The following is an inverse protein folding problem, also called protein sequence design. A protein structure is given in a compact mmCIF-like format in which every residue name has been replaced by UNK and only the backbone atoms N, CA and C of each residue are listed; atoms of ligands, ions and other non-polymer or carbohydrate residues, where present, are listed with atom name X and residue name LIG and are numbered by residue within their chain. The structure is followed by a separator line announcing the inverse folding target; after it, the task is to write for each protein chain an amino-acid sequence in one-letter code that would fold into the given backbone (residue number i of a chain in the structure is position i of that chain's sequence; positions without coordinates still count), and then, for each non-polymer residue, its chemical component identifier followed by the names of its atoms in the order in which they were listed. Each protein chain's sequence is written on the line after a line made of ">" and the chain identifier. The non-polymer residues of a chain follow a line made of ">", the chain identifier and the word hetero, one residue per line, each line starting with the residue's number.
data_IF_558557965417
#
_entry.id   IF_558557965417
#
_cell.length_a   1.000
_cell.length_b   1.000
_cell.length_c   1.000
_cell.angle_alpha   90.00
_cell.angle_beta   90.00
_cell.angle_gamma   90.00
#
_symmetry.space_group_name_H-M   'P 1'
#
loop_
_entity.id
_entity.type
_entity.pdbx_description
1 polymer ?
#
# COMPACT_ATOMS: atom_id res chain seq x y z
N UNK A 1 -44.09 -24.42 -13.29
CA UNK A 1 -43.70 -25.79 -14.51
C UNK A 1 -44.25 -25.09 -15.70
N UNK A 2 -45.23 -24.98 -15.82
CA UNK A 2 -46.18 -25.09 -17.13
C UNK A 2 -45.77 -23.29 -18.31
N UNK A 3 -45.48 -22.17 -17.77
CA UNK A 3 -45.01 -21.36 -18.28
C UNK A 3 -43.90 -21.27 -19.64
N UNK A 4 -42.76 -21.92 -19.14
CA UNK A 4 -42.14 -22.10 -20.51
C UNK A 4 -42.49 -23.39 -21.49
N UNK A 5 -43.53 -24.01 -21.12
CA UNK A 5 -43.57 -24.62 -22.49
C UNK A 5 -44.62 -23.65 -23.23
N UNK A 6 -45.38 -23.06 -22.95
CA UNK A 6 -46.02 -22.29 -24.16
C UNK A 6 -45.14 -21.60 -24.90
N UNK A 7 -44.16 -20.79 -24.33
CA UNK A 7 -42.75 -20.12 -24.74
C UNK A 7 -42.46 -20.64 -26.23
N UNK A 8 -41.33 -22.09 -25.68
CA UNK A 8 -40.68 -23.25 -26.66
C UNK A 8 -41.71 -23.22 -27.77
N UNK A 9 -43.54 -23.26 -27.57
CA UNK A 9 -44.49 -24.40 -28.39
C UNK A 9 -44.48 -22.70 -29.80
N UNK A 10 -44.47 -21.73 -29.13
CA UNK A 10 -44.92 -20.79 -29.92
C UNK A 10 -43.47 -20.09 -30.83
N UNK A 11 -41.86 -20.22 -30.28
CA UNK A 11 -40.74 -20.05 -30.87
C UNK A 11 -40.92 -21.43 -32.16
N UNK A 12 -41.38 -22.71 -31.89
CA UNK A 12 -41.41 -23.13 -33.25
C UNK A 12 -41.97 -23.14 -34.49
N UNK A 13 -43.38 -22.40 -34.08
CA UNK A 13 -44.43 -21.60 -34.93
C UNK A 13 -43.53 -20.51 -35.92
N UNK A 14 -43.31 -20.17 -34.99
CA UNK A 14 -41.84 -18.80 -35.65
C UNK A 14 -41.08 -19.53 -36.54
N UNK A 15 -40.51 -20.29 -36.44
CA UNK A 15 -39.44 -21.02 -36.81
C UNK A 15 -39.47 -21.53 -38.35
N UNK A 16 -41.53 -22.55 -38.32
CA UNK A 16 -42.04 -23.01 -39.00
C UNK A 16 -42.54 -21.49 -40.22
N UNK A 17 -42.64 -20.97 -40.08
CA UNK A 17 -43.03 -19.56 -40.77
C UNK A 17 -42.12 -18.79 -41.57
N UNK A 18 -40.87 -19.03 -41.10
CA UNK A 18 -39.61 -18.81 -41.78
C UNK A 18 -38.91 -20.26 -42.73
N UNK A 19 -39.73 -20.85 -42.58
CA UNK A 19 -39.25 -22.42 -43.57
C UNK A 19 -37.94 -22.37 -42.73
N UNK A 20 -37.56 -22.50 -41.30
CA UNK A 20 -36.54 -22.42 -41.27
C UNK A 20 -36.00 -23.61 -39.80
N UNK A 21 -35.23 -24.46 -39.85
CA UNK A 21 -34.86 -25.52 -38.45
C UNK A 21 -34.77 -25.17 -36.99
N UNK A 22 -34.54 -25.88 -35.75
CA UNK A 22 -33.77 -25.18 -34.80
C UNK A 22 -32.49 -25.57 -34.84
N UNK A 23 -31.67 -24.31 -35.79
CA UNK A 23 -30.48 -24.45 -35.54
C UNK A 23 -29.55 -23.71 -36.27
N UNK A 24 -30.23 -23.23 -37.06
CA UNK A 24 -29.76 -22.16 -37.80
C UNK A 24 -28.79 -21.00 -38.02
N UNK A 25 -28.00 -20.81 -38.38
CA UNK A 25 -27.08 -19.63 -38.33
C UNK A 25 -27.94 -18.32 -38.60
N UNK A 26 -27.40 -16.66 -37.64
CA UNK A 26 -27.96 -16.00 -37.69
C UNK A 26 -28.19 -15.14 -39.12
N UNK A 27 -27.35 -15.51 -40.39
CA UNK A 27 -27.74 -15.10 -41.56
C UNK A 27 -28.68 -15.96 -42.59
N UNK A 28 -28.47 -16.99 -41.84
CA UNK A 28 -30.01 -18.07 -42.67
C UNK A 28 -31.20 -17.61 -42.30
N UNK A 29 -31.40 -16.70 -41.19
CA UNK A 29 -32.47 -16.63 -40.49
C UNK A 29 -32.73 -15.45 -41.75
N UNK A 30 -31.86 -13.98 -41.96
CA UNK A 30 -32.00 -12.84 -42.72
C UNK A 30 -32.01 -13.26 -44.32
N UNK A 31 -31.24 -14.49 -44.15
CA UNK A 31 -30.87 -14.69 -45.98
C UNK A 31 -33.15 -15.18 -46.09
N UNK A 32 -33.62 -16.01 -45.61
CA UNK A 32 -34.99 -16.37 -45.45
C UNK A 32 -36.00 -15.91 -45.48
N UNK A 33 -35.83 -14.60 -44.43
CA UNK A 33 -36.20 -13.27 -44.12
C UNK A 33 -36.26 -12.66 -45.34
N UNK A 34 -35.27 -12.37 -46.03
CA UNK A 34 -35.15 -11.44 -47.27
C UNK A 34 -35.98 -11.97 -48.56
N UNK A 35 -36.24 -13.43 -48.57
CA UNK A 35 -36.51 -14.32 -49.63
C UNK A 35 -38.18 -13.98 -49.65
N UNK A 36 -38.94 -14.19 -48.34
CA UNK A 36 -40.15 -14.32 -47.85
C UNK A 36 -40.77 -12.61 -48.26
N UNK A 37 -39.58 -11.65 -47.95
CA UNK A 37 -40.23 -10.36 -47.65
C UNK A 37 -40.48 -10.05 -49.12
N UNK A 38 -39.49 -10.47 -50.32
CA UNK A 38 -39.56 -9.95 -51.67
C UNK A 38 -41.20 -11.08 -52.20
N UNK A 39 -41.26 -11.81 -51.80
CA UNK A 39 -42.85 -12.53 -52.12
C UNK A 39 -44.23 -12.11 -51.32
N UNK A 40 -43.92 -11.55 -50.41
CA UNK A 40 -45.03 -10.84 -49.22
C UNK A 40 -45.26 -9.61 -48.96
N UNK A 41 -44.14 -8.37 -49.38
CA UNK A 41 -44.07 -7.40 -49.51
C UNK A 41 -45.26 -6.37 -50.35
N UNK A 42 -46.13 -5.51 -49.42
CA UNK A 42 -47.15 -4.92 -50.19
C UNK A 42 -47.26 -4.16 -50.77
N UNK A 43 -45.50 -3.69 -51.09
CA UNK A 43 -45.21 -2.99 -52.92
C UNK A 43 -44.25 -3.55 -53.69
N UNK A 44 -43.98 -4.98 -53.21
CA UNK A 44 -43.22 -5.90 -54.17
C UNK A 44 -44.70 -6.12 -55.07
N UNK A 45 -44.93 -5.53 -56.01
CA UNK A 45 -46.30 -5.83 -56.74
C UNK A 45 -46.33 -7.71 -57.76
N UNK A 46 -45.97 -8.35 -56.75
CA UNK A 46 -46.37 -10.05 -57.14
C UNK A 46 -47.60 -10.53 -56.27
N UNK A 47 -48.17 -11.34 -57.11
CA UNK A 47 -49.46 -11.97 -57.22
C UNK A 47 -49.78 -12.43 -55.24
N UNK A 48 -49.15 -12.37 -54.60
CA UNK A 48 -49.18 -13.14 -53.56
C UNK A 48 -49.11 -11.66 -52.21
N UNK A 49 -48.90 -11.06 -52.96
CA UNK A 49 -48.26 -9.44 -51.59
C UNK A 49 -50.23 -9.16 -50.80
N UNK A 50 -49.69 -9.69 -49.50
CA UNK A 50 -50.63 -9.62 -48.38
C UNK A 50 -49.70 -8.62 -46.91
N UNK A 51 -50.47 -7.76 -46.51
CA UNK A 51 -49.64 -6.95 -45.22
C UNK A 51 -50.18 -7.75 -44.36
N UNK A 52 -51.27 -8.59 -44.25
CA UNK A 52 -50.77 -9.20 -42.62
C UNK A 52 -50.11 -10.66 -42.84
N UNK A 53 -50.18 -10.95 -43.82
CA UNK A 53 -48.75 -12.26 -43.82
C UNK A 53 -47.30 -11.50 -43.38
N UNK A 54 -47.11 -10.59 -44.39
CA UNK A 54 -46.04 -9.42 -44.26
C UNK A 54 -45.24 -9.62 -42.50
N UNK A 55 -46.69 -8.44 -41.89
CA UNK A 55 -46.30 -8.36 -40.33
C UNK A 55 -46.09 -9.63 -39.68
N UNK A 56 -46.72 -10.68 -40.06
CA UNK A 56 -46.32 -11.81 -39.18
C UNK A 56 -44.86 -12.44 -39.05
N UNK A 57 -44.38 -12.46 -40.70
CA UNK A 57 -43.17 -12.91 -40.86
C UNK A 57 -42.59 -12.12 -39.86
N UNK A 58 -42.19 -10.33 -39.97
CA UNK A 58 -41.88 -9.71 -39.64
C UNK A 58 -41.48 -10.01 -38.10
N UNK A 59 -42.63 -10.15 -37.24
CA UNK A 59 -42.66 -10.53 -35.89
C UNK A 59 -41.71 -11.86 -35.76
N UNK A 60 -42.41 -13.19 -36.65
CA UNK A 60 -41.22 -14.32 -36.12
C UNK A 60 -39.77 -13.89 -36.10
N UNK A 61 -39.25 -13.21 -37.88
CA UNK A 61 -38.19 -12.74 -37.61
C UNK A 61 -37.44 -12.17 -36.49
N UNK A 62 -38.11 -11.37 -35.58
CA UNK A 62 -37.52 -10.09 -34.84
C UNK A 62 -37.10 -11.57 -33.57
N UNK A 63 -38.02 -12.33 -33.45
CA UNK A 63 -38.09 -13.49 -32.18
C UNK A 63 -36.98 -14.78 -32.52
N UNK A 64 -37.27 -14.89 -33.57
CA UNK A 64 -36.39 -15.89 -33.86
C UNK A 64 -34.49 -15.22 -33.99
N UNK A 65 -34.22 -14.08 -34.44
CA UNK A 65 -33.14 -13.47 -34.30
C UNK A 65 -32.75 -12.92 -33.14
N UNK A 66 -33.30 -12.63 -31.76
CA UNK A 66 -33.01 -12.56 -30.73
C UNK A 66 -32.97 -14.04 -29.62
N UNK A 67 -34.04 -14.91 -30.37
CA UNK A 67 -33.30 -16.42 -29.57
C UNK A 67 -32.06 -16.88 -30.24
N UNK A 68 -31.69 -16.37 -31.53
CA UNK A 68 -30.78 -17.03 -32.17
C UNK A 68 -29.25 -16.54 -31.65
N UNK A 69 -29.52 -14.99 -31.16
CA UNK A 69 -28.42 -14.40 -30.47
C UNK A 69 -28.17 -14.61 -29.23
N UNK A 70 -29.24 -15.34 -28.14
CA UNK A 70 -29.15 -15.34 -27.22
C UNK A 70 -28.64 -16.91 -26.97
N UNK A 71 -29.13 -17.34 -27.59
CA UNK A 71 -28.24 -18.93 -27.95
C UNK A 71 -26.76 -19.00 -28.24
N UNK A 72 -26.25 -18.11 -28.94
CA UNK A 72 -24.52 -17.92 -29.24
C UNK A 72 -24.33 -16.98 -28.22
N UNK A 73 -24.84 -16.11 -27.61
CA UNK A 73 -24.57 -15.46 -26.67
C UNK A 73 -23.78 -16.41 -25.19
N UNK A 74 -25.13 -17.52 -25.23
CA UNK A 74 -25.02 -18.31 -23.70
C UNK A 74 -24.05 -19.59 -24.17
N UNK A 75 -24.12 -19.99 -25.65
CA UNK A 75 -22.81 -20.81 -26.22
C UNK A 75 -21.41 -20.30 -25.76
N UNK A 76 -21.31 -19.07 -26.24
CA UNK A 76 -20.09 -18.31 -26.02
C UNK A 76 -19.72 -18.29 -24.51
N UNK A 77 -20.85 -17.83 -23.62
CA UNK A 77 -20.58 -17.66 -22.51
C UNK A 77 -19.84 -18.83 -21.63
N UNK A 78 -20.66 -19.75 -21.92
CA UNK A 78 -20.18 -21.55 -21.32
C UNK A 78 -19.04 -22.13 -21.57
N UNK A 79 -18.41 -21.82 -23.37
CA UNK A 79 -17.10 -22.36 -23.79
C UNK A 79 -16.42 -20.91 -23.46
N UNK A 80 -16.37 -19.78 -22.83
CA UNK A 80 -15.83 -19.02 -22.15
C UNK A 80 -15.14 -19.38 -20.73
N UNK A 81 -16.40 -20.03 -19.91
CA UNK A 81 -16.39 -20.59 -18.59
C UNK A 81 -15.74 -21.64 -18.69
N UNK A 82 -15.54 -22.72 -19.39
CA UNK A 82 -15.35 -24.15 -19.79
C UNK A 82 -13.65 -23.93 -19.79
N UNK A 83 -13.53 -23.17 -20.73
CA UNK A 83 -11.92 -22.56 -21.54
C UNK A 83 -11.34 -22.02 -20.02
N UNK A 84 -12.25 -21.30 -19.01
CA UNK A 84 -11.56 -20.31 -17.84
C UNK A 84 -10.98 -21.40 -16.99
N UNK A 85 -11.94 -22.37 -16.84
CA UNK A 85 -11.84 -23.84 -15.73
C UNK A 85 -10.72 -24.74 -16.17
N UNK A 86 -11.30 -25.33 -17.27
CA UNK A 86 -9.82 -26.01 -18.12
C UNK A 86 -8.34 -25.68 -18.04
N UNK A 87 -8.44 -23.51 -18.03
CA UNK A 87 -7.28 -23.60 -18.00
C UNK A 87 -6.56 -23.27 -16.53
N UNK A 88 -7.42 -23.36 -15.79
CA UNK A 88 -7.22 -23.32 -13.92
C UNK A 88 -6.72 -24.46 -13.29
N UNK A 89 -7.17 -25.75 -13.87
CA UNK A 89 -6.97 -27.36 -14.00
C UNK A 89 -5.93 -27.87 -14.60
N UNK A 90 -5.15 -27.35 -15.42
CA UNK A 90 -3.68 -27.69 -16.12
C UNK A 90 -3.04 -27.38 -15.04
N UNK A 91 -2.44 -28.40 -14.31
CA UNK A 91 -0.95 -28.38 -13.52
C UNK A 91 -0.23 -28.19 -14.64
N UNK A 92 0.46 -26.50 -14.33
CA UNK A 92 1.93 -26.43 -15.22
C UNK A 92 3.12 -27.29 -14.63
N UNK A 93 2.86 -28.39 -14.69
CA UNK A 93 3.91 -28.97 -14.52
C UNK A 93 5.46 -28.25 -15.10
N UNK A 94 6.18 -27.54 -14.07
CA UNK A 94 7.55 -26.88 -14.66
C UNK A 94 8.00 -27.87 -15.67
N UNK A 95 7.68 -26.77 -17.01
CA UNK A 95 8.38 -27.06 -18.18
C UNK A 95 9.69 -27.40 -18.12
N UNK A 96 10.12 -28.77 -18.11
CA UNK A 96 12.06 -28.23 -18.22
C UNK A 96 12.19 -28.04 -19.86
N UNK A 97 13.11 -26.85 -19.36
CA UNK A 97 13.47 -26.32 -20.54
C UNK A 97 12.58 -25.93 -21.63
N UNK A 98 11.93 -24.74 -21.61
CA UNK A 98 11.51 -23.80 -22.92
C UNK A 98 13.13 -23.22 -23.04
N UNK A 99 14.02 -23.22 -23.78
CA UNK A 99 14.76 -22.53 -23.89
C UNK A 99 14.42 -21.29 -24.46
N UNK A 100 15.00 -19.94 -23.63
CA UNK A 100 13.98 -18.59 -23.53
C UNK A 100 14.65 -18.31 -25.12
N UNK A 101 14.05 -18.34 -25.96
CA UNK A 101 13.52 -17.57 -27.49
C UNK A 101 13.69 -16.69 -27.18
N UNK A 102 14.68 -15.67 -27.03
CA UNK A 102 15.09 -14.16 -26.36
C UNK A 102 14.31 -13.04 -27.81
N UNK A 103 13.09 -14.07 -28.44
CA UNK A 103 12.45 -13.13 -28.90
C UNK A 103 13.38 -12.89 -30.82
N UNK A 104 14.87 -13.48 -30.79
CA UNK A 104 15.99 -12.68 -31.73
C UNK A 104 16.62 -11.57 -31.19
N UNK A 105 16.47 -11.26 -29.95
CA UNK A 105 16.77 -10.13 -29.32
C UNK A 105 18.36 -10.60 -28.93
N UNK A 106 19.51 -10.03 -29.12
CA UNK A 106 20.76 -9.46 -28.13
C UNK A 106 21.70 -10.80 -29.30
N UNK A 107 22.79 -10.23 -28.95
CA UNK A 107 24.02 -11.13 -29.75
C UNK A 107 25.38 -11.20 -28.78
N UNK A 108 26.15 -12.38 -29.43
CA UNK A 108 26.97 -12.96 -28.48
C UNK A 108 26.69 -14.33 -27.81
N UNK A 109 27.32 -14.63 -26.42
CA UNK A 109 27.18 -15.80 -25.98
C UNK A 109 25.37 -15.71 -25.02
N UNK A 110 24.81 -17.01 -24.95
CA UNK A 110 23.32 -17.32 -24.26
C UNK A 110 23.73 -16.56 -22.93
N UNK A 111 24.38 -16.18 -21.96
CA UNK A 111 24.52 -15.72 -20.97
C UNK A 111 24.19 -13.83 -21.31
N UNK A 112 25.07 -13.20 -22.62
CA UNK A 112 24.98 -12.08 -22.84
C UNK A 112 23.39 -11.99 -23.58
N UNK A 113 22.93 -12.74 -24.21
CA UNK A 113 22.02 -12.40 -24.73
C UNK A 113 20.92 -12.82 -23.51
N UNK A 114 21.05 -13.57 -22.52
CA UNK A 114 19.96 -13.23 -21.70
C UNK A 114 19.92 -12.43 -20.63
N UNK A 115 21.25 -11.67 -20.36
CA UNK A 115 21.11 -10.17 -19.77
C UNK A 115 20.31 -9.38 -20.77
N UNK A 116 20.61 -9.21 -21.98
CA UNK A 116 20.15 -8.03 -22.57
C UNK A 116 18.60 -8.36 -22.92
N UNK A 117 18.18 -9.57 -23.13
CA UNK A 117 16.60 -9.69 -23.32
C UNK A 117 16.11 -9.71 -21.75
N UNK A 118 16.56 -9.84 -20.71
CA UNK A 118 15.86 -9.33 -19.24
C UNK A 118 15.77 -7.85 -19.67
N UNK A 119 16.87 -7.23 -20.00
CA UNK A 119 16.86 -5.71 -19.30
C UNK A 119 15.42 -5.24 -20.79
N UNK A 120 15.65 -5.71 -21.91
CA UNK A 120 14.40 -5.76 -22.87
C UNK A 120 13.60 -5.52 -22.63
N UNK A 121 13.41 -6.46 -21.60
CA UNK A 121 11.74 -7.53 -20.74
C UNK A 121 11.17 -6.54 -20.00
N UNK A 122 12.40 -6.07 -19.07
CA UNK A 122 12.24 -5.03 -18.47
C UNK A 122 12.07 -3.30 -19.14
N UNK A 123 12.25 -3.08 -20.25
CA UNK A 123 11.94 -1.67 -20.67
C UNK A 123 10.77 -1.86 -21.54
N UNK A 124 10.79 -2.74 -21.89
CA UNK A 124 9.35 -3.06 -22.26
C UNK A 124 8.20 -2.67 -21.82
N UNK A 125 8.36 -3.38 -20.57
CA UNK A 125 7.49 -3.85 -19.22
C UNK A 125 6.90 -2.12 -19.18
N UNK A 126 8.03 -1.61 -18.80
CA UNK A 126 8.54 -0.05 -18.14
C UNK A 126 7.00 1.00 -19.12
N UNK A 127 7.62 0.30 -20.69
CA UNK A 127 6.40 1.00 -21.87
C UNK A 127 4.99 0.96 -21.77
N UNK A 128 4.72 -0.35 -21.44
CA UNK A 128 3.71 -0.61 -21.19
C UNK A 128 2.84 0.04 -20.28
N UNK A 129 3.16 -0.19 -18.99
CA UNK A 129 3.06 0.76 -18.20
C UNK A 129 3.37 2.24 -18.04
N UNK A 130 3.92 2.99 -19.15
CA UNK A 130 3.83 4.34 -19.34
C UNK A 130 2.72 4.56 -20.37
N UNK A 131 2.05 3.79 -21.59
CA UNK A 131 0.97 3.60 -22.13
C UNK A 131 -0.27 3.51 -21.48
N UNK A 132 -0.49 2.36 -20.56
CA UNK A 132 -1.49 2.39 -19.80
C UNK A 132 -1.94 3.55 -19.12
N UNK A 133 -1.13 3.73 -18.49
CA UNK A 133 -0.92 5.29 -17.18
C UNK A 133 -0.93 7.10 -18.63
N UNK A 134 -0.89 6.76 -19.51
CA UNK A 134 -1.07 7.99 -20.42
C UNK A 134 -2.16 7.81 -20.92
N UNK A 135 -3.36 6.36 -21.30
CA UNK A 135 -4.62 6.04 -21.38
C UNK A 135 -5.12 6.56 -20.58
N UNK A 136 -5.09 6.02 -19.14
CA UNK A 136 -5.66 6.18 -17.81
C UNK A 136 -6.10 7.98 -17.82
N UNK A 137 -4.61 8.67 -17.79
CA UNK A 137 -4.83 9.98 -18.14
C UNK A 137 -6.18 10.81 -18.74
N UNK A 138 -5.91 9.98 -19.81
CA UNK A 138 -6.71 10.43 -20.66
C UNK A 138 -7.86 10.28 -20.80
N UNK A 139 -8.00 9.09 -20.47
CA UNK A 139 -9.79 8.74 -20.30
C UNK A 139 -10.56 9.64 -18.94
N UNK A 140 -9.41 9.98 -17.79
CA UNK A 140 -9.93 10.98 -16.66
C UNK A 140 -10.21 11.94 -17.05
N UNK A 141 -9.79 13.00 -18.24
CA UNK A 141 -10.11 14.01 -18.64
C UNK A 141 -10.87 14.63 -19.58
N UNK A 142 -11.46 13.41 -20.37
CA UNK A 142 -12.17 13.57 -21.20
C UNK A 142 -13.16 12.00 -21.36
N UNK A 143 -14.38 12.36 -20.65
CA UNK A 143 -15.38 11.36 -20.07
C UNK A 143 -16.53 11.61 -21.67
N UNK A 144 -16.64 12.35 -22.32
CA UNK A 144 -18.01 12.13 -23.25
C UNK A 144 -18.01 12.08 -24.39
N UNK A 145 -17.71 10.62 -25.20
CA UNK A 145 -18.08 10.86 -26.26
C UNK A 145 -17.17 9.48 -26.97
N UNK A 146 -17.29 8.56 -27.48
CA UNK A 146 -17.36 7.28 -27.85
C UNK A 146 -17.18 6.88 -29.61
N UNK A 147 -17.42 8.31 -30.49
CA UNK A 147 -17.61 8.03 -31.78
C UNK A 147 -16.52 8.38 -32.70
N UNK A 148 -15.29 8.98 -32.19
CA UNK A 148 -13.74 9.46 -33.29
C UNK A 148 -12.88 9.31 -32.56
N UNK A 149 -12.59 7.63 -32.57
CA UNK A 149 -10.92 7.62 -32.45
C UNK A 149 -10.03 8.57 -33.43
N UNK A 150 -10.54 8.29 -34.68
CA UNK A 150 -9.23 8.73 -35.55
C UNK A 150 -8.85 10.28 -35.96
N UNK A 151 -10.28 11.28 -35.73
CA UNK A 151 -10.38 12.70 -35.21
C UNK A 151 -9.38 13.39 -34.32
N UNK A 152 -9.29 11.95 -32.53
CA UNK A 152 -8.94 12.50 -31.72
C UNK A 152 -7.47 12.37 -31.81
N UNK A 153 -6.73 11.31 -32.22
CA UNK A 153 -5.47 11.06 -32.71
C UNK A 153 -4.87 12.14 -33.56
N UNK A 154 -5.83 12.90 -34.80
CA UNK A 154 -5.63 13.61 -35.44
C UNK A 154 -5.31 15.15 -34.59
N UNK A 155 -6.07 15.51 -33.57
CA UNK A 155 -6.45 16.31 -32.64
C UNK A 155 -5.38 16.47 -31.33
N UNK A 156 -4.54 15.25 -31.05
CA UNK A 156 -3.57 14.75 -30.24
C UNK A 156 -2.47 15.32 -30.98
N UNK A 157 -1.97 14.54 -32.30
CA UNK A 157 -1.04 14.63 -32.79
C UNK A 157 -0.69 15.97 -33.19
N UNK A 158 -1.97 17.02 -33.02
CA UNK A 158 -1.63 18.36 -33.23
C UNK A 158 -1.88 19.09 -31.73
N UNK A 159 -2.12 18.88 -31.16
CA UNK A 159 -1.91 19.25 -29.41
C UNK A 159 -0.23 19.07 -28.88
N UNK A 160 0.21 17.78 -29.00
CA UNK A 160 1.37 17.14 -28.72
C UNK A 160 2.21 17.84 -29.55
N UNK A 161 1.91 17.79 -30.58
CA UNK A 161 3.11 19.21 -31.78
C UNK A 161 2.98 20.48 -31.20
N UNK A 162 1.37 21.17 -30.93
CA UNK A 162 1.91 22.28 -30.26
C UNK A 162 2.25 22.39 -28.94
N UNK A 163 2.33 21.47 -28.08
CA UNK A 163 3.06 21.74 -26.99
C UNK A 163 4.54 21.68 -27.21
N UNK A 164 4.59 20.54 -28.16
CA UNK A 164 6.24 20.50 -28.36
C UNK A 164 6.58 21.73 -28.91
N UNK A 165 5.98 22.68 -30.09
CA UNK A 165 6.25 24.16 -30.60
C UNK A 165 6.15 24.98 -29.44
N UNK A 166 5.34 24.81 -28.45
CA UNK A 166 5.77 26.31 -27.75
C UNK A 166 6.79 25.87 -26.24
N UNK A 167 7.15 24.50 -26.18
CA UNK A 167 8.43 24.26 -25.10
C UNK A 167 9.66 24.91 -26.24
N UNK A 168 9.39 24.22 -27.79
CA UNK A 168 10.31 24.47 -28.50
C UNK A 168 10.55 26.37 -28.79
N UNK A 169 9.49 26.93 -28.70
CA UNK A 169 9.49 28.01 -28.54
C UNK A 169 10.27 29.03 -27.53
N UNK A 170 9.28 28.27 -25.94
CA UNK A 170 9.67 29.18 -24.87
C UNK A 170 11.72 28.72 -24.49
N UNK A 171 11.64 27.04 -25.36
CA UNK A 171 13.26 27.47 -25.20
C UNK A 171 13.93 28.19 -26.18
N UNK A 172 13.56 28.44 -27.06
CA UNK A 172 14.31 29.24 -28.04
C UNK A 172 14.46 30.98 -27.50
N UNK A 173 13.50 31.16 -26.70
CA UNK A 173 13.14 32.29 -26.13
C UNK A 173 14.40 32.93 -24.79
N UNK A 174 14.20 31.53 -24.20
CA UNK A 174 15.14 31.70 -22.98
C UNK A 174 16.49 31.57 -23.76
N UNK A 175 16.76 30.95 -24.45
CA UNK A 175 18.20 30.96 -24.83
C UNK A 175 18.59 31.98 -25.72
N UNK A 176 17.46 32.68 -26.75
CA UNK A 176 17.74 34.76 -27.19
C UNK A 176 17.76 35.57 -25.43
N UNK A 177 17.07 34.96 -24.31
CA UNK A 177 17.41 36.05 -23.61
C UNK A 177 18.53 35.80 -22.79
N UNK A 178 19.33 34.96 -23.26
CA UNK A 178 20.59 34.29 -22.11
C UNK A 178 20.46 33.80 -20.88
N UNK A 179 19.57 33.13 -20.65
CA UNK A 179 18.87 32.16 -19.00
C UNK A 179 20.21 31.47 -18.87
N UNK A 180 20.27 30.64 -20.03
CA UNK A 180 21.30 29.49 -19.90
C UNK A 180 22.64 29.91 -19.85
N UNK A 181 23.12 31.46 -20.50
CA UNK A 181 24.61 31.41 -20.09
C UNK A 181 25.26 31.76 -18.57
N UNK A 182 24.55 31.96 -17.65
CA UNK A 182 25.02 32.22 -16.37
C UNK A 182 24.42 31.06 -15.79
N UNK A 183 24.37 29.89 -16.26
CA UNK A 183 23.73 28.86 -15.11
C UNK A 183 25.28 28.55 -14.26
N UNK A 184 24.77 28.22 -12.52
CA UNK A 184 25.80 27.74 -11.74
C UNK A 184 26.05 26.49 -11.81
N UNK A 185 27.37 25.89 -12.60
CA UNK A 185 28.00 24.66 -13.00
C UNK A 185 28.01 24.56 -14.47
N UNK A 186 27.62 25.22 -15.02
CA UNK A 186 27.70 25.65 -17.04
C UNK A 186 29.20 24.74 -17.13
N UNK A 187 29.43 23.57 -18.23
CA UNK A 187 30.82 23.44 -18.41
C UNK A 187 31.11 22.86 -17.66
N UNK A 188 30.89 22.25 -16.16
CA UNK A 188 31.83 21.24 -15.40
C UNK A 188 30.78 20.10 -15.33
N UNK A 189 31.69 18.90 -15.42
CA UNK A 189 31.32 17.74 -15.57
C UNK A 189 29.71 17.46 -14.34
N UNK A 190 28.55 16.65 -14.92
CA UNK A 190 27.85 16.33 -14.06
C UNK A 190 27.94 15.78 -13.07
N UNK A 191 27.78 15.92 -11.86
CA UNK A 191 28.26 15.02 -10.27
C UNK A 191 27.48 14.08 -10.65
N UNK A 192 27.81 12.82 -11.00
CA UNK A 192 27.51 11.40 -10.74
C UNK A 192 26.96 11.11 -9.56
N UNK A 193 25.61 10.88 -9.48
CA UNK A 193 25.21 9.81 -8.16
C UNK A 193 26.01 8.92 -8.04
N UNK A 194 26.08 9.39 -6.51
CA UNK A 194 27.06 7.73 -5.42
C UNK A 194 25.78 7.20 -4.79
N UNK A 195 24.11 7.22 -4.63
CA UNK A 195 23.48 6.85 -3.92
C UNK A 195 22.91 5.55 -4.52
N UNK A 196 22.79 5.25 -5.83
CA UNK A 196 21.56 4.63 -5.85
C UNK A 196 21.94 3.75 -7.67
N UNK A 197 22.65 3.03 -7.76
CA UNK A 197 23.09 2.14 -8.94
C UNK A 197 22.28 1.44 -9.33
N UNK A 198 21.19 1.41 -8.50
CA UNK A 198 19.75 0.72 -9.32
C UNK A 198 19.02 1.19 -10.13
N UNK A 199 18.74 2.98 -9.87
CA UNK A 199 18.21 3.57 -10.86
C UNK A 199 18.75 4.11 -12.01
N UNK A 200 17.97 4.06 -13.33
CA UNK A 200 19.38 5.02 -14.37
C UNK A 200 19.08 6.21 -14.30
N UNK A 201 20.25 6.75 -14.69
CA UNK A 201 20.37 8.22 -14.50
C UNK A 201 19.28 9.36 -14.98
N UNK A 202 18.44 8.73 -16.26
CA UNK A 202 17.52 9.88 -16.54
C UNK A 202 16.28 9.97 -15.76
N UNK A 203 15.80 8.79 -15.12
CA UNK A 203 14.65 8.77 -14.11
C UNK A 203 15.02 9.32 -13.00
N UNK A 204 16.41 9.31 -12.57
CA UNK A 204 16.91 10.05 -11.11
C UNK A 204 16.52 11.80 -11.96
N UNK A 205 17.17 12.32 -13.11
CA UNK A 205 17.10 13.76 -13.20
C UNK A 205 15.79 14.05 -13.06
N UNK A 206 15.03 12.95 -14.23
CA UNK A 206 13.21 13.68 -13.80
C UNK A 206 12.71 13.38 -12.64
N UNK A 207 12.82 12.69 -11.85
CA UNK A 207 12.68 13.08 -10.61
C UNK A 207 12.98 14.29 -9.78
N UNK A 208 14.14 14.44 -9.90
CA UNK A 208 14.80 15.73 -9.36
C UNK A 208 14.68 16.98 -9.94
N UNK A 209 14.14 16.96 -11.00
CA UNK A 209 13.47 18.22 -11.70
C UNK A 209 11.83 18.22 -11.06
N UNK A 210 11.30 16.95 -10.70
CA UNK A 210 10.07 16.86 -10.35
C UNK A 210 9.61 17.83 -9.28
N UNK A 211 11.03 17.33 -8.03
CA UNK A 211 10.85 17.42 -6.75
C UNK A 211 11.11 19.07 -7.17
N UNK A 212 11.88 19.89 -7.41
CA UNK A 212 12.64 21.00 -7.42
C UNK A 212 11.43 22.03 -8.02
N UNK A 213 10.83 21.55 -9.02
CA UNK A 213 8.91 22.24 -9.26
C UNK A 213 8.11 21.71 -7.85
N UNK A 214 8.26 21.28 -6.78
CA UNK A 214 7.42 21.04 -6.14
C UNK A 214 6.06 20.35 -6.33
N UNK A 215 7.19 19.03 -7.46
CA UNK A 215 5.72 18.52 -7.73
C UNK A 215 5.73 17.08 -6.81
N UNK A 216 4.16 17.00 -6.56
CA UNK A 216 4.00 16.01 -5.14
C UNK A 216 3.58 14.55 -5.92
N UNK A 217 4.04 13.30 -6.11
CA UNK A 217 3.64 11.90 -6.12
C UNK A 217 2.06 12.16 -5.60
N UNK A 218 1.28 11.12 -6.61
CA UNK A 218 0.18 11.07 -6.32
C UNK A 218 -0.19 10.33 -5.22
N UNK A 219 0.53 9.25 -4.63
CA UNK A 219 0.29 8.60 -3.50
C UNK A 219 0.60 9.80 -1.91
N UNK A 220 1.32 10.29 -2.18
CA UNK A 220 1.19 11.54 -1.02
C UNK A 220 -0.38 12.57 -0.90
N UNK A 221 -0.71 13.17 -1.86
CA UNK A 221 -1.80 13.66 -2.47
C UNK A 221 -3.23 12.98 -1.71
N UNK A 222 -3.26 11.28 -1.88
CA UNK A 222 -3.75 10.87 -1.95
C UNK A 222 -3.92 10.38 -0.39
N UNK A 223 -2.70 10.22 0.59
CA UNK A 223 -2.13 9.76 2.20
C UNK A 223 -3.00 11.30 2.39
N UNK A 224 -2.46 12.79 2.18
CA UNK A 224 -3.09 14.15 3.06
C UNK A 224 -4.90 13.46 2.42
N UNK A 225 -5.61 13.84 1.73
CA UNK A 225 -7.18 13.37 1.79
C UNK A 225 -7.47 12.31 2.41
N UNK A 226 -6.82 11.24 2.40
CA UNK A 226 -7.35 10.24 3.21
C UNK A 226 -7.65 10.86 4.77
N UNK A 227 -6.36 11.41 5.34
CA UNK A 227 -6.59 12.18 6.66
C UNK A 227 -7.16 13.30 6.85
N UNK A 228 -7.30 13.89 5.69
CA UNK A 228 -8.50 15.50 5.56
C UNK A 228 -9.63 14.82 5.53
N UNK A 229 -9.92 13.46 4.78
CA UNK A 229 -11.47 12.62 5.34
C UNK A 229 -11.71 12.39 6.57
N UNK A 230 -10.77 11.31 6.94
CA UNK A 230 -10.77 11.16 7.75
C UNK A 230 -11.79 12.09 9.53
N UNK A 231 -10.83 13.65 9.91
CA UNK A 231 -11.08 14.36 10.47
C UNK A 231 -12.54 14.88 10.12
N UNK A 232 -12.53 15.73 8.55
CA UNK A 232 -13.90 15.72 8.29
C UNK A 232 -15.50 15.01 8.82
N UNK A 233 -15.03 13.79 8.41
CA UNK A 233 -15.98 12.62 9.57
C UNK A 233 -15.95 12.22 10.56
N UNK A 234 -14.76 12.84 11.53
CA UNK A 234 -14.97 12.77 12.79
C UNK A 234 -15.54 14.29 13.43
N UNK A 235 -15.55 14.83 12.44
CA UNK A 235 -15.94 16.38 12.96
C UNK A 235 -17.61 16.26 12.71
N UNK A 236 -18.24 15.92 11.76
CA UNK A 236 -19.01 15.65 11.46
C UNK A 236 -19.55 14.62 12.30
N UNK A 237 -19.48 13.67 12.50
CA UNK A 237 -20.33 13.13 13.41
C UNK A 237 -20.25 13.48 15.19
N UNK A 238 -19.23 14.58 15.33
CA UNK A 238 -18.95 14.71 16.49
C UNK A 238 -20.41 16.34 16.70
N UNK A 239 -20.03 16.87 15.16
CA UNK A 239 -20.96 18.16 15.53
C UNK A 239 -22.84 17.32 15.54
N UNK A 240 -23.22 16.36 14.63
CA UNK A 240 -24.46 15.68 14.77
C UNK A 240 -24.76 15.21 16.40
N UNK A 241 -23.69 14.42 17.25
CA UNK A 241 -23.94 14.33 18.49
C UNK A 241 -24.24 15.38 19.23
N UNK A 242 -23.93 16.10 19.01
CA UNK A 242 -23.55 17.34 20.19
C UNK A 242 -25.05 18.26 19.47
N UNK A 243 -25.88 18.17 18.79
CA UNK A 243 -27.26 18.41 18.53
C UNK A 243 -28.68 17.72 18.95
N UNK A 244 -27.70 16.58 19.49
CA UNK A 244 -28.65 15.85 20.07
C UNK A 244 -28.62 15.98 21.92
N UNK A 245 -29.67 15.44 22.51
CA UNK A 245 -29.90 16.42 23.84
C UNK A 245 -29.75 14.12 24.87
N UNK A 246 -29.24 14.70 25.87
CA UNK A 246 -29.26 13.45 26.71
C UNK A 246 -30.49 14.14 27.99
N UNK A 247 -31.33 13.04 28.14
CA UNK A 247 -31.15 11.75 27.26
C UNK A 247 -32.83 11.74 25.78
N UNK A 248 -31.99 11.02 25.24
CA UNK A 248 -32.62 10.79 23.46
C UNK A 248 -33.76 10.65 23.40
N UNK A 249 -34.70 11.56 22.84
CA UNK A 249 -36.06 11.76 22.20
C UNK A 249 -36.12 10.29 20.84
N UNK A 250 -37.24 9.42 20.89
CA UNK A 250 -37.35 8.30 19.68
C UNK A 250 -37.02 9.51 18.67
N UNK A 251 -37.11 10.31 18.43
CA UNK A 251 -37.33 10.93 17.26
C UNK A 251 -35.83 11.39 17.12
N UNK A 252 -35.30 11.66 18.10
CA UNK A 252 -33.78 12.01 17.84
C UNK A 252 -32.96 10.84 17.45
N UNK A 253 -33.38 10.24 18.36
CA UNK A 253 -32.98 8.28 18.13
C UNK A 253 -32.64 7.81 16.62
N UNK A 254 -33.89 7.97 15.64
CA UNK A 254 -34.29 7.63 14.74
C UNK A 254 -33.11 8.49 13.82
N UNK A 255 -33.43 9.28 13.46
CA UNK A 255 -32.33 10.67 13.28
C UNK A 255 -30.60 10.35 13.48
N UNK A 256 -30.21 9.50 14.50
CA UNK A 256 -28.95 9.48 14.91
C UNK A 256 -28.64 7.94 14.09
N UNK A 257 -29.62 7.25 14.32
CA UNK A 257 -29.36 5.93 13.30
C UNK A 257 -29.60 6.38 11.90
N UNK A 258 -29.54 7.08 11.17
CA UNK A 258 -30.00 7.93 9.79
C UNK A 258 -28.39 8.27 9.57
N UNK A 259 -27.81 9.26 10.57
CA UNK A 259 -26.28 9.48 10.42
C UNK A 259 -25.35 8.31 10.78
N UNK A 260 -25.74 7.49 11.32
CA UNK A 260 -24.94 6.23 11.90
C UNK A 260 -24.51 5.54 10.49
N UNK A 261 -25.87 5.17 9.81
CA UNK A 261 -25.96 4.54 8.36
C UNK A 261 -25.36 5.06 7.32
N UNK A 262 -25.50 6.28 7.34
CA UNK A 262 -24.59 7.50 6.37
C UNK A 262 -23.20 7.30 6.58
N UNK A 263 -22.79 7.28 7.75
CA UNK A 263 -21.52 7.46 8.44
C UNK A 263 -20.48 6.12 8.13
N UNK A 264 -21.30 4.98 7.90
CA UNK A 264 -20.94 3.68 7.61
C UNK A 264 -20.78 3.33 6.07
N UNK A 265 -21.65 3.97 5.19
CA UNK A 265 -21.28 4.50 4.20
C UNK A 265 -20.20 4.54 3.89
N UNK A 266 -19.93 6.31 4.41
CA UNK A 266 -18.64 6.96 3.99
C UNK A 266 -17.42 6.25 4.58
N UNK A 267 -17.54 5.52 5.51
CA UNK A 267 -16.33 4.26 6.31
C UNK A 267 -16.07 3.86 5.11
N UNK A 268 -16.93 2.96 4.13
CA UNK A 268 -16.96 1.79 3.56
C UNK A 268 -15.88 2.54 2.11
N UNK A 269 -16.35 4.09 1.42
CA UNK A 269 -15.49 4.59 0.63
C UNK A 269 -14.55 4.64 0.75
N UNK A 270 -14.16 5.37 2.34
CA UNK A 270 -12.87 5.61 2.85
C UNK A 270 -12.14 4.53 2.85
N UNK A 271 -12.10 3.40 2.63
CA UNK A 271 -11.92 2.15 3.12
C UNK A 271 -11.17 1.19 1.82
N UNK A 272 -11.88 1.59 0.56
CA UNK A 272 -11.67 1.33 -0.80
C UNK A 272 -10.53 2.75 -1.23
N UNK A 273 -10.44 3.33 -0.49
CA UNK A 273 -9.42 4.74 -1.11
C UNK A 273 -8.02 4.00 -0.50
N UNK A 274 -7.88 3.97 0.95
CA UNK A 274 -7.15 3.12 2.28
C UNK A 274 -6.53 2.18 0.97
N UNK A 275 -7.58 1.18 0.80
CA UNK A 275 -7.16 -0.06 -0.13
C UNK A 275 -6.15 0.45 -1.38
N UNK A 276 -7.07 1.21 -2.37
CA UNK A 276 -6.08 2.22 -3.21
C UNK A 276 -4.84 2.32 -2.80
N UNK A 277 -4.58 2.70 -1.88
CA UNK A 277 -3.39 3.79 -1.14
C UNK A 277 -2.21 2.62 -0.90
N UNK A 278 -2.94 1.37 -0.14
CA UNK A 278 -1.98 0.39 0.43
C UNK A 278 -1.59 -0.42 -0.57
N UNK A 279 -2.28 -0.53 -1.92
CA UNK A 279 -1.85 -0.50 -2.93
C UNK A 279 -0.67 -0.17 -3.67
N UNK A 280 -0.87 0.85 -3.97
CA UNK A 280 0.34 1.74 -5.05
C UNK A 280 1.51 2.06 -3.54
N UNK A 281 1.43 1.85 -1.90
CA UNK A 281 2.41 1.79 -1.68
C UNK A 281 2.13 0.18 -0.45
N UNK A 282 2.99 -0.96 -1.47
CA UNK A 282 2.85 -1.95 -0.57
C UNK A 282 3.89 -2.12 0.82
N UNK A 283 4.92 -1.42 0.79
CA UNK A 283 5.47 -1.05 2.07
C UNK A 283 4.49 -1.48 3.41
N UNK A 284 4.83 -2.58 4.15
CA UNK A 284 4.10 -2.52 5.40
C UNK A 284 4.43 -1.68 6.54
N UNK A 285 5.54 -1.05 6.76
CA UNK A 285 5.43 0.57 7.53
C UNK A 285 4.44 1.39 6.88
N UNK A 286 4.04 1.46 5.75
CA UNK A 286 3.72 2.99 5.39
C UNK A 286 1.92 2.40 5.29
N UNK A 287 1.39 1.47 5.19
CA UNK A 287 0.13 0.82 4.87
C UNK A 287 -0.57 1.36 6.11
N UNK A 288 -1.97 2.11 5.63
CA UNK A 288 -2.64 2.62 6.24
C UNK A 288 -3.97 1.58 7.02
N UNK A 289 -4.29 1.07 8.31
CA UNK A 289 -5.35 0.27 8.77
C UNK A 289 -6.77 0.80 7.97
N UNK A 290 -7.30 -0.58 7.81
CA UNK A 290 -8.73 -0.55 7.52
C UNK A 290 -9.73 0.02 8.65
N UNK A 291 -10.76 0.93 8.25
CA UNK A 291 -11.27 1.17 9.44
C UNK A 291 -12.77 0.36 10.05
N UNK A 292 -12.60 -0.49 10.46
CA UNK A 292 -14.30 -1.53 10.33
C UNK A 292 -15.21 -0.92 11.36
N UNK A 293 -15.02 -0.19 12.59
CA UNK A 293 -15.73 -0.09 13.57
C UNK A 293 -15.93 1.37 13.78
N UNK A 294 -17.38 1.38 14.03
CA UNK A 294 -18.28 2.43 13.98
C UNK A 294 -18.08 1.97 15.84
N UNK A 295 -17.31 3.15 16.48
CA UNK A 295 -17.44 4.09 17.47
C UNK A 295 -17.86 2.35 18.76
N UNK A 296 -16.84 2.47 19.37
CA UNK A 296 -16.80 2.28 21.02
C UNK A 296 -16.51 3.77 21.26
N UNK A 297 -17.46 4.57 21.35
CA UNK A 297 -16.93 6.35 21.73
C UNK A 297 -17.84 6.23 22.97
N UNK A 298 -17.83 5.63 24.01
CA UNK A 298 -18.47 5.67 24.92
C UNK A 298 -17.39 5.36 26.12
N UNK A 299 -16.51 5.92 26.30
CA UNK A 299 -15.46 6.01 27.39
C UNK A 299 -15.03 7.32 27.79
N UNK A 300 -15.32 7.96 28.24
CA UNK A 300 -14.99 9.23 29.69
C UNK A 300 -13.46 9.43 29.27
N UNK A 301 -12.54 7.92 29.44
CA UNK A 301 -10.87 7.82 29.51
C UNK A 301 -10.50 7.83 28.25
N UNK A 302 -11.25 7.81 26.59
CA UNK A 302 -10.54 7.67 25.21
C UNK A 302 -10.08 9.30 25.67
N UNK A 303 -10.62 10.46 26.42
CA UNK A 303 -10.26 11.73 26.54
C UNK A 303 -8.85 11.62 27.04
N UNK A 304 -8.38 10.67 27.33
CA UNK A 304 -6.52 10.76 27.99
C UNK A 304 -5.62 9.80 26.78
N UNK A 305 -6.27 10.31 25.69
CA UNK A 305 -5.32 10.46 24.41
C UNK A 305 -4.93 11.89 24.31
N UNK A 306 -3.36 11.76 25.09
CA UNK A 306 -2.62 13.34 25.16
C UNK A 306 -3.03 13.34 23.61
N UNK A 307 -2.79 15.05 23.92
CA UNK A 307 -3.19 15.49 21.91
C UNK A 307 -2.03 15.41 21.31
N UNK A 308 -2.30 14.13 20.27
CA UNK A 308 -1.37 14.40 18.96
C UNK A 308 -1.34 15.32 18.45
N UNK A 309 -0.21 16.91 19.10
CA UNK A 309 -0.04 18.00 18.72
C UNK A 309 0.73 18.06 17.36
N UNK A 310 0.60 18.03 16.51
CA UNK A 310 0.72 17.67 15.24
C UNK A 310 1.84 18.88 14.61
N UNK A 311 1.91 20.17 15.75
CA UNK A 311 3.36 20.87 15.93
C UNK A 311 4.96 20.13 16.41
N UNK A 312 4.47 18.84 16.63
CA UNK A 312 5.52 18.13 17.19
C UNK A 312 6.10 16.59 16.21
N UNK A 313 6.71 16.41 15.62
CA UNK A 313 7.00 15.32 15.12
C UNK A 313 7.78 13.94 16.18
N UNK A 314 6.72 13.72 16.98
CA UNK A 314 6.83 12.74 18.21
C UNK A 314 8.07 11.22 17.68
N UNK A 315 8.10 11.31 16.26
CA UNK A 315 8.77 10.02 15.92
C UNK A 315 10.42 10.27 16.03
N UNK A 316 10.82 11.62 15.53
CA UNK A 316 11.93 12.25 15.28
C UNK A 316 12.22 12.21 17.14
N UNK A 317 11.40 13.07 18.04
CA UNK A 317 11.47 13.27 19.77
C UNK A 317 11.82 12.27 20.37
N UNK A 318 11.22 10.97 19.82
CA UNK A 318 10.63 9.97 20.55
C UNK A 318 12.58 9.01 20.90
N UNK A 319 13.06 9.38 20.33
CA UNK A 319 14.56 8.83 20.42
C UNK A 319 15.51 9.69 21.03
N UNK A 320 15.26 11.31 21.00
CA UNK A 320 15.87 11.95 21.73
C UNK A 320 15.10 12.18 23.34
N UNK A 321 14.40 11.78 23.32
CA UNK A 321 13.33 11.74 24.98
C UNK A 321 13.99 10.74 25.24
N UNK A 322 13.85 9.24 24.49
CA UNK A 322 14.45 7.82 25.65
C UNK A 322 15.84 8.26 25.22
N UNK A 323 16.68 8.51 24.62
CA UNK A 323 18.10 8.32 25.02
C UNK A 323 18.50 9.81 25.99
N UNK A 324 17.89 10.54 26.16
CA UNK A 324 17.54 11.90 27.32
C UNK A 324 17.74 10.79 28.73
N UNK A 325 16.22 10.84 28.62
CA UNK A 325 15.57 9.77 29.46
C UNK A 325 16.28 8.78 30.41
N UNK A 326 17.17 7.89 29.59
CA UNK A 326 18.06 6.81 29.80
C UNK A 326 19.23 7.30 30.04
N UNK A 327 19.64 8.59 29.63
CA UNK A 327 20.84 8.68 30.25
C UNK A 327 21.06 9.60 31.92
N UNK A 328 19.79 10.12 31.81
CA UNK A 328 19.38 10.78 33.51
C UNK A 328 19.40 9.34 34.27
N UNK A 329 18.66 8.50 33.67
CA UNK A 329 18.76 7.28 34.54
C UNK A 329 19.86 6.84 34.99
N UNK A 330 20.69 6.42 33.76
CA UNK A 330 22.32 5.73 34.29
C UNK A 330 22.86 6.35 35.14
N UNK A 331 23.08 8.40 34.92
CA UNK A 331 23.58 9.39 35.67
C UNK A 331 23.11 8.81 37.56
N UNK A 332 21.68 9.11 37.50
CA UNK A 332 20.93 8.89 38.86
C UNK A 332 21.63 7.66 40.10
N UNK A 333 21.77 6.53 38.75
CA UNK A 333 22.36 5.35 39.40
C UNK A 333 23.81 5.12 39.86
N UNK A 334 24.69 6.20 39.09
CA UNK A 334 25.76 5.99 39.68
C UNK A 334 26.07 7.18 40.78
N UNK A 335 25.67 8.64 40.79
CA UNK A 335 25.35 9.20 41.68
C UNK A 335 24.92 8.42 42.87
N UNK A 336 23.83 7.84 43.09
CA UNK A 336 23.35 7.47 44.50
C UNK A 336 25.04 6.69 44.90
N UNK A 337 25.35 5.78 44.37
CA UNK A 337 26.63 4.88 44.59
C UNK A 337 27.57 5.70 44.99
N UNK A 338 28.13 7.01 44.26
CA UNK A 338 28.76 7.52 44.93
C UNK A 338 28.50 8.75 46.02
N UNK A 339 27.16 8.74 46.64
CA UNK A 339 27.08 9.82 47.49
C UNK A 339 26.95 8.32 48.67
N UNK A 340 26.40 7.55 48.47
CA UNK A 340 26.48 6.56 49.52
C UNK A 340 27.92 6.16 49.72
N UNK A 341 28.99 6.00 49.31
CA UNK A 341 30.55 6.05 48.77
C UNK A 341 30.99 6.89 49.47
N UNK A 342 31.06 8.15 49.78
CA UNK A 342 30.93 9.11 50.15
C UNK A 342 30.35 9.00 51.69
N UNK A 343 29.45 8.80 52.15
CA UNK A 343 28.75 9.13 53.20
C UNK A 343 29.36 7.82 54.30
N UNK A 344 29.43 6.48 53.69
CA UNK A 344 30.25 4.87 53.92
C UNK A 344 31.92 5.12 53.97
N UNK A 345 32.89 5.13 54.13
CA UNK A 345 34.19 5.41 53.61
C UNK A 345 34.84 4.21 54.07
N UNK A 346 34.25 3.85 55.54
CA UNK A 346 34.93 2.70 56.04
C UNK A 346 33.88 1.17 55.01
N UNK A 347 35.21 0.21 55.00
CA UNK A 347 34.89 -1.14 54.32
C UNK A 347 33.84 -2.14 55.21
N UNK A 348 33.86 -1.61 56.42
CA UNK A 348 33.01 -2.10 57.23
C UNK A 348 31.42 -1.99 56.96
N UNK A 349 31.17 -0.88 56.48
CA UNK A 349 30.48 -0.65 56.07
C UNK A 349 29.80 -0.65 54.84
N UNK A 350 30.25 -0.34 53.86
CA UNK A 350 30.28 -0.45 52.68
C UNK A 350 31.36 -1.36 51.54
N UNK A 351 31.36 -2.75 51.58
CA UNK A 351 32.47 -3.82 51.18
C UNK A 351 32.73 -3.17 49.91
N UNK A 352 33.94 -2.57 49.45
CA UNK A 352 34.17 -2.24 48.07
C UNK A 352 34.00 -3.66 47.08
N UNK A 353 33.89 -4.86 47.77
CA UNK A 353 33.22 -5.83 46.76
C UNK A 353 31.93 -5.66 46.10
N UNK A 354 30.65 -5.13 46.42
CA UNK A 354 29.98 -4.33 46.57
C UNK A 354 29.74 -3.80 45.25
N UNK A 355 30.62 -3.14 44.88
CA UNK A 355 30.98 -1.69 43.62
C UNK A 355 30.99 -3.17 42.77
N UNK A 356 31.31 -4.14 42.89
CA UNK A 356 31.70 -4.88 41.76
C UNK A 356 30.20 -5.20 40.90
N UNK A 357 29.19 -5.32 41.73
CA UNK A 357 27.84 -5.80 41.12
C UNK A 357 26.97 -4.66 40.24
N UNK A 358 27.73 -3.30 40.83
CA UNK A 358 27.18 -2.14 39.54
C UNK A 358 28.19 -1.80 38.47
N UNK A 359 29.22 -2.77 38.61
CA UNK A 359 30.04 -2.56 37.69
C UNK A 359 29.58 -3.53 36.04
N UNK A 360 29.25 -4.93 36.81
CA UNK A 360 28.93 -5.62 35.82
C UNK A 360 27.39 -5.41 35.02
N UNK A 361 26.55 -4.41 36.03
CA UNK A 361 25.00 -3.96 35.42
C UNK A 361 25.70 -2.90 34.43
N UNK A 362 27.28 -1.92 34.18
CA UNK A 362 26.98 -1.24 33.75
C UNK A 362 27.72 -1.73 32.20
N UNK A 363 28.26 -3.11 32.54
CA UNK A 363 28.91 -3.70 31.35
C UNK A 363 27.43 -4.20 30.55
N UNK A 364 26.71 -4.52 31.08
CA UNK A 364 25.67 -5.37 30.27
C UNK A 364 24.81 -4.24 30.02
N UNK A 365 24.82 -2.88 30.52
CA UNK A 365 24.49 -1.81 29.66
C UNK A 365 24.76 -1.81 27.86
N UNK A 366 26.08 -1.39 28.03
CA UNK A 366 27.04 -1.25 26.59
C UNK A 366 26.65 -2.10 26.37
N UNK A 367 26.67 -3.89 26.44
CA UNK A 367 26.91 -4.91 25.68
C UNK A 367 25.06 -5.41 24.96
N UNK A 368 24.16 -5.14 25.74
CA UNK A 368 22.48 -4.77 25.21
C UNK A 368 22.57 -3.69 24.20
N UNK A 369 23.27 -2.33 24.26
CA UNK A 369 23.07 -1.11 23.59
C UNK A 369 24.05 -1.44 22.56
N UNK A 370 25.03 -2.39 22.26
CA UNK A 370 25.80 -2.02 21.67
C UNK A 370 25.18 -2.51 20.07
N UNK A 371 24.64 -3.72 20.24
CA UNK A 371 23.89 -4.57 19.08
C UNK A 371 22.45 -3.95 18.89
N UNK A 372 22.05 -3.51 17.37
CA UNK A 372 21.03 -2.97 16.82
C UNK A 372 20.14 -4.09 16.49
N UNK A 373 19.01 -3.01 17.26
CA UNK A 373 17.53 -4.27 16.64
C UNK A 373 17.51 -4.49 15.27
N UNK A 374 18.18 -4.26 14.13
CA UNK A 374 17.79 -4.91 12.61
C UNK A 374 19.15 -5.85 12.61
N UNK A 375 20.19 -5.77 13.28
CA UNK A 375 20.67 -7.20 13.45
C UNK A 375 20.04 -8.99 13.35
N UNK A 376 19.43 -7.87 15.25
CA UNK A 376 18.87 -9.13 16.12
C UNK A 376 17.61 -9.57 14.87
N UNK A 377 17.04 -9.05 14.35
CA UNK A 377 15.75 -9.18 13.43
C UNK A 377 16.46 -10.28 11.92
N UNK A 378 17.40 -9.75 11.42
CA UNK A 378 17.59 -10.36 10.69
C UNK A 378 17.45 -9.66 9.23
N UNK A 379 17.58 -8.24 8.65
CA UNK A 379 17.08 -7.61 8.39
C UNK A 379 18.41 -7.09 7.62
N UNK A 380 19.52 -7.22 8.08
CA UNK A 380 20.91 -6.79 7.68
C UNK A 380 21.82 -7.69 6.91
N UNK A 381 21.90 -7.21 5.28
CA UNK A 381 22.46 -7.77 4.17
C UNK A 381 23.84 -8.44 4.43
N UNK A 382 24.42 -8.25 5.34
CA UNK A 382 25.68 -8.13 5.43
C UNK A 382 26.20 -9.28 6.27
N UNK A 383 26.89 -9.97 5.73
CA UNK A 383 27.77 -11.42 6.33
C UNK A 383 28.87 -11.16 7.49
N UNK A 384 28.70 -10.65 8.76
CA UNK A 384 29.51 -10.41 9.34
C UNK A 384 29.60 -12.17 9.86
N UNK A 385 31.30 -11.90 10.85
CA UNK A 385 31.97 -12.97 11.03
C UNK A 385 30.96 -14.15 12.10
N UNK A 386 30.25 -13.42 12.80
CA UNK A 386 29.30 -14.55 13.95
C UNK A 386 28.27 -14.73 13.30
N UNK A 387 27.84 -13.56 12.62
CA UNK A 387 26.25 -13.84 11.83
C UNK A 387 24.86 -13.39 12.94
N UNK A 388 23.52 -13.75 12.17
CA UNK A 388 22.44 -13.61 13.03
C UNK A 388 22.64 -14.61 14.52
N UNK A 389 23.23 -15.53 14.34
CA UNK A 389 23.37 -16.21 15.66
C UNK A 389 24.37 -15.76 16.90
N UNK A 390 25.55 -15.33 16.59
CA UNK A 390 26.65 -14.55 17.58
C UNK A 390 25.39 -12.85 18.40
N UNK A 391 24.89 -12.63 16.95
CA UNK A 391 24.15 -11.23 17.86
C UNK A 391 23.42 -11.47 18.95
N UNK A 392 22.37 -12.51 18.66
CA UNK A 392 21.18 -13.25 19.66
C UNK A 392 22.30 -13.82 20.69
N UNK A 393 23.72 -14.84 20.69
CA UNK A 393 24.05 -15.37 21.80
C UNK A 393 25.32 -14.01 22.80
N UNK A 394 25.25 -12.72 21.92
CA UNK A 394 25.68 -11.96 22.49
C UNK A 394 24.66 -11.36 23.28
N UNK A 395 23.81 -10.64 22.81
CA UNK A 395 22.23 -10.18 23.52
C UNK A 395 21.76 -10.91 24.32
N UNK A 396 21.99 -12.02 24.67
CA UNK A 396 21.39 -12.88 25.94
C UNK A 396 22.33 -13.09 26.74
N UNK A 397 23.71 -13.35 26.38
CA UNK A 397 24.78 -12.65 27.65
C UNK A 397 24.78 -11.56 28.62
N UNK A 398 24.73 -10.42 27.65
CA UNK A 398 24.52 -9.51 28.01
C UNK A 398 23.06 -9.15 28.60
N UNK A 399 21.75 -9.63 28.39
CA UNK A 399 20.30 -10.01 29.97
C UNK A 399 20.50 -10.93 30.69
N UNK A 400 21.58 -11.91 30.77
CA UNK A 400 22.31 -12.86 31.66
C UNK A 400 22.98 -11.90 32.86
N UNK A 401 23.91 -11.41 32.29
CA UNK A 401 24.87 -10.68 33.18
C UNK A 401 23.99 -8.98 34.20
N UNK A 402 22.82 -8.65 33.66
CA UNK A 402 21.74 -7.72 33.74
C UNK A 402 20.81 -7.95 34.82
N UNK A 403 20.46 -9.12 34.94
CA UNK A 403 19.35 -10.17 35.28
C UNK A 403 20.28 -10.70 36.81
N UNK A 404 21.38 -11.25 36.48
CA UNK A 404 22.10 -11.52 37.38
C UNK A 404 23.16 -10.58 38.60
N UNK A 405 22.97 -9.21 38.13
CA UNK A 405 23.29 -8.23 38.69
C UNK A 405 22.37 -7.29 39.86
N UNK A 406 21.32 -7.24 38.71
CA UNK A 406 19.69 -7.24 39.78
C UNK A 406 19.54 -8.42 40.88
N UNK A 407 19.85 -9.14 40.57
CA UNK A 407 19.26 -10.75 41.74
C UNK A 407 20.42 -10.52 42.93
N UNK A 408 22.06 -10.42 42.47
CA UNK A 408 22.71 -10.30 43.65
C UNK A 408 22.80 -8.71 44.22
N UNK A 409 22.15 -7.34 43.84
CA UNK A 409 22.05 -6.49 44.42
C UNK A 409 20.79 -6.70 45.80
N UNK A 410 20.01 -7.47 44.94
CA UNK A 410 18.52 -7.87 46.09
C UNK A 410 19.12 -8.70 46.88
N UNK A 411 19.87 -9.72 46.64
CA UNK A 411 20.40 -10.23 48.05
C UNK A 411 21.43 -9.80 48.58
N UNK A 412 22.05 -8.77 48.42
CA UNK A 412 22.78 -7.87 48.89
C UNK A 412 22.28 -7.15 50.14
N UNK A 413 21.37 -6.50 49.44
CA UNK A 413 20.28 -5.46 50.43
C UNK A 413 19.39 -6.41 51.66
N UNK A 414 19.21 -7.54 51.46
CA UNK A 414 18.54 -8.14 52.52
C UNK A 414 19.65 -9.24 53.60
N UNK A 415 20.64 -9.67 52.49
CA UNK A 415 21.24 -10.66 53.09
C UNK A 415 22.37 -9.96 53.65
N UNK A 416 23.07 -9.20 53.62
CA UNK A 416 24.38 -7.93 54.45
C UNK A 416 23.71 -7.19 55.03
N UNK A 417 22.41 -6.66 54.79
CA UNK A 417 21.86 -5.08 55.57
C UNK A 417 20.61 -5.46 56.34
N UNK A 418 19.82 -6.02 55.77
CA UNK A 418 18.30 -6.25 56.23
C UNK A 418 18.06 -7.48 57.42
N UNK A 419 18.99 -8.44 57.14
CA UNK A 419 19.41 -9.43 58.21
C UNK A 419 20.00 -9.35 59.34
N UNK A 420 21.31 -8.41 59.18
CA UNK A 420 22.70 -7.95 60.07
C UNK A 420 21.86 -7.03 60.93
N UNK A 421 20.50 -6.06 61.14
CA UNK A 421 20.58 -4.99 61.52
C UNK A 421 21.35 -4.03 61.68
N UNK A 422 21.97 -3.50 60.66
CA UNK A 422 22.80 -2.58 59.98
C UNK A 422 22.17 -1.43 59.80
N UNK A 423 23.09 -0.56 59.23
CA UNK A 423 22.15 0.77 58.58
C UNK A 423 22.33 0.58 56.99
N UNK A 424 20.71 0.49 56.65
CA UNK A 424 19.84 -0.36 55.42
C UNK A 424 19.99 0.82 54.10
N UNK A 425 20.76 1.86 54.58
CA UNK A 425 20.92 2.96 52.91
C UNK A 425 22.41 2.77 52.13
N UNK A 426 23.02 1.85 52.32
CA UNK A 426 24.27 1.38 51.49
C UNK A 426 23.97 0.31 50.51
N UNK A 427 23.18 -0.73 51.39
CA UNK A 427 22.10 -1.77 50.81
C UNK A 427 21.36 -1.08 49.81
N UNK A 428 20.23 0.00 50.29
CA UNK A 428 19.29 0.49 49.12
C UNK A 428 20.06 0.87 48.25
N UNK A 429 20.55 1.68 48.51
CA UNK A 429 21.73 2.16 47.14
C UNK A 429 22.84 1.75 46.13
N UNK A 430 23.00 0.70 46.53
CA UNK A 430 23.16 -0.52 46.13
C UNK A 430 22.03 -1.51 44.86
N UNK A 431 21.19 -1.37 45.16
CA UNK A 431 19.94 -2.40 44.94
C UNK A 431 19.33 -1.01 43.93
N UNK A 432 19.54 0.45 44.08
CA UNK A 432 18.39 1.84 43.40
C UNK A 432 19.22 1.52 42.13
N UNK A 433 21.13 2.03 42.38
CA UNK A 433 21.77 1.70 40.80
C UNK A 433 21.62 0.45 40.34
N UNK A 434 21.90 -0.86 40.49
CA UNK A 434 21.18 -1.36 40.08
C UNK A 434 19.91 -1.26 38.89
N UNK A 435 18.81 -1.37 39.36
CA UNK A 435 17.62 -0.58 39.54
C UNK A 435 17.51 0.47 38.17
N UNK A 436 18.54 1.59 38.63
CA UNK A 436 18.20 2.26 37.86
C UNK A 436 18.99 2.04 36.60
N UNK A 437 20.21 1.61 36.82
CA UNK A 437 21.06 1.00 34.95
C UNK A 437 20.03 -0.33 34.34
N UNK A 438 19.44 -0.55 35.12
CA UNK A 438 18.03 -1.95 34.76
C UNK A 438 17.43 -1.16 33.76
N UNK A 439 16.08 -0.20 34.20
CA UNK A 439 15.55 1.02 33.66
C UNK A 439 15.86 1.57 32.69
N UNK A 440 17.32 1.94 33.07
CA UNK A 440 17.88 3.02 31.58
C UNK A 440 18.35 2.17 30.42
N UNK A 441 18.96 0.87 30.63
CA UNK A 441 19.43 -0.22 29.48
C UNK A 441 17.85 -0.48 28.53
N UNK A 442 16.88 -0.68 29.26
CA UNK A 442 15.74 -0.75 28.90
C UNK A 442 14.81 0.28 27.76
N UNK A 443 14.75 1.07 28.51
CA UNK A 443 14.00 2.26 27.84
C UNK A 443 15.45 3.23 26.88
N UNK A 444 16.42 2.94 26.42
CA UNK A 444 17.69 3.18 25.54
C UNK A 444 17.56 1.67 24.77
N UNK A 445 16.99 0.49 24.79
CA UNK A 445 17.46 -0.12 23.75
C UNK A 445 15.82 -0.62 23.53
N UNK A 446 14.23 -0.49 23.65
CA UNK A 446 13.33 -0.57 23.33
C UNK A 446 12.28 0.84 23.33
N UNK A 447 12.92 2.04 24.09
CA UNK A 447 12.19 3.09 23.82
C UNK A 447 13.01 3.83 22.56
N UNK A 448 14.00 3.38 21.94
CA UNK A 448 14.45 4.05 20.37
C UNK A 448 13.28 3.18 19.60
N UNK A 449 13.28 3.85 18.28
CA UNK A 449 12.88 2.82 16.91
C UNK A 449 14.62 3.41 16.12
N UNK A 450 15.29 2.03 15.99
CA UNK A 450 16.28 2.26 15.19
C UNK A 450 15.15 2.52 13.61
N UNK A 451 15.12 3.38 13.18
CA UNK A 451 15.28 3.67 11.39
C UNK A 451 15.96 3.07 10.59
N UNK A 452 15.65 2.25 9.96
CA UNK A 452 16.61 1.95 8.92
C UNK A 452 16.82 3.08 8.00
N UNK A 453 18.25 3.11 7.83
CA UNK A 453 19.01 4.43 7.21
C UNK A 453 18.40 3.60 5.55
N UNK A 454 17.74 4.17 5.31
CA UNK A 454 16.79 4.39 3.59
C UNK A 454 17.72 5.06 2.74
#
# INVERSE_FOLDING_TARGET
>A
MMSTHKSKRNIREYYGLLNLDEGCSADDVRESFRKLAKQYHPDGGSSTADSATFIRIEEAYRKVLSHVIEQTNARQSKVEDTEEEEEKFKYKTPQHRHYLSFEGIGFGTPSQREKQYRQFRADRATEQVMEYQKQKLQSQYFTDSVTVKDVRHSKERKITQAIERLVEDLIQESMAKGDFDNLSGKGKPLKKFSGCSYIDPMTHNLNRILIDNGYQPEWILMQKEIKDTIDQLREAVLASRKKLGNPMTSAEQKQWNQVCEQFQEDIKKLNKRINDFNLIVPLLTRQKEIKTRMVKMAGFLDNFRWPECECIDWSERRNAVASVVAGILFFTGWWIMIDAAVVYPKPEQLNHAFHTCGVFSTLAFFMINAVSNAQVRGDSYESGCLGRTGARVWLFIGFMLMFGSLIASMWILFGAYVTQNTDVYPGLAVFFQNALIFFSTLIYKFGRTEELWT
#
